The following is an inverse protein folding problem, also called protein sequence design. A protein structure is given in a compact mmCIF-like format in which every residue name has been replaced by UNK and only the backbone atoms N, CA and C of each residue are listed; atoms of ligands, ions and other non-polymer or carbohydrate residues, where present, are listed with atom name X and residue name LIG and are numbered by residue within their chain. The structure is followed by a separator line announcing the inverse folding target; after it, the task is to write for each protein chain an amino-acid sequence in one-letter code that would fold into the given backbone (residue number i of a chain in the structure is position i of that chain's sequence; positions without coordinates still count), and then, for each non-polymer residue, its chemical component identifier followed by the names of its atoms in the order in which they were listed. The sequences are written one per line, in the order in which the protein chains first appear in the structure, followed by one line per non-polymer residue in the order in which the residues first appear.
data_IF_743558108961
#
_entry.id   IF_743558108961
#
_cell.length_a   1.000
_cell.length_b   1.000
_cell.length_c   1.000
_cell.angle_alpha   90.00
_cell.angle_beta   90.00
_cell.angle_gamma   90.00
#
_symmetry.space_group_name_H-M   'P 1'
#
loop_
_entity.id
_entity.type
_entity.pdbx_description
1 polymer ?
#
# COMPACT_ATOMS: atom_id res chain seq x y z
N UNK A 1 -40.74 -45.79 41.29
CA UNK A 1 -40.41 -45.02 40.62
C UNK A 1 -39.66 -43.59 40.37
N UNK A 2 -38.51 -43.89 40.37
CA UNK A 2 -37.33 -42.65 40.23
C UNK A 2 -36.46 -42.44 39.30
N UNK A 3 -37.03 -41.01 38.32
CA UNK A 3 -36.67 -41.27 37.12
C UNK A 3 -35.39 -41.23 36.57
N UNK A 4 -34.84 -41.97 35.57
CA UNK A 4 -33.98 -41.72 34.64
C UNK A 4 -33.52 -40.38 34.32
N UNK A 5 -32.98 -39.39 34.25
CA UNK A 5 -32.55 -37.82 32.99
C UNK A 5 -31.15 -38.13 33.03
N UNK A 6 -30.16 -39.21 32.22
CA UNK A 6 -29.29 -38.26 31.56
C UNK A 6 -29.11 -37.55 30.84
N UNK A 7 -28.23 -36.68 31.52
CA UNK A 7 -27.82 -34.67 30.86
C UNK A 7 -26.78 -34.97 29.64
N UNK A 8 -27.12 -35.29 28.48
CA UNK A 8 -25.87 -35.16 27.28
C UNK A 8 -25.46 -33.65 27.97
N UNK A 9 -24.22 -33.35 27.89
CA UNK A 9 -23.02 -32.61 27.53
C UNK A 9 -23.40 -31.92 26.20
N UNK A 10 -23.79 -31.36 25.88
CA UNK A 10 -23.74 -31.11 24.35
C UNK A 10 -22.97 -29.83 24.57
N UNK A 11 -21.71 -30.46 24.03
CA UNK A 11 -20.63 -29.91 23.66
C UNK A 11 -20.56 -28.54 22.55
N UNK A 12 -20.96 -26.90 23.36
CA UNK A 12 -21.13 -26.18 22.04
C UNK A 12 -19.86 -25.65 21.83
N UNK A 13 -19.23 -26.32 20.14
CA UNK A 13 -18.09 -25.92 19.90
C UNK A 13 -19.02 -24.75 18.96
N UNK A 14 -18.24 -23.45 19.42
CA UNK A 14 -18.52 -22.04 18.67
C UNK A 14 -17.58 -22.40 18.10
N UNK A 15 -17.66 -22.19 16.69
CA UNK A 15 -17.11 -22.23 15.42
C UNK A 15 -16.74 -21.38 15.39
N UNK A 16 -15.27 -20.83 15.73
CA UNK A 16 -14.54 -19.58 15.34
C UNK A 16 -14.43 -19.84 13.81
N UNK A 17 -14.89 -19.65 12.97
CA UNK A 17 -14.76 -19.52 11.44
C UNK A 17 -14.51 -17.82 11.35
N UNK A 18 -13.26 -17.24 12.27
CA UNK A 18 -12.54 -16.10 11.74
C UNK A 18 -11.86 -15.85 10.46
N UNK A 19 -13.08 -15.84 9.67
CA UNK A 19 -12.20 -15.07 7.78
C UNK A 19 -10.92 -15.25 8.35
N UNK A 20 -10.09 -16.07 7.66
CA UNK A 20 -9.21 -16.32 6.75
C UNK A 20 -8.94 -16.22 5.29
N UNK A 21 -10.17 -14.73 5.14
CA UNK A 21 -10.08 -14.32 3.66
C UNK A 21 -8.47 -13.65 3.42
N UNK A 22 -7.56 -15.24 2.86
CA UNK A 22 -6.68 -15.11 2.27
C UNK A 22 -6.34 -13.62 1.24
N UNK A 23 -5.50 -12.55 1.29
CA UNK A 23 -5.59 -11.83 0.40
C UNK A 23 -5.04 -12.38 -0.65
N UNK A 24 -6.62 -11.39 -1.51
CA UNK A 24 -6.50 -11.93 -3.02
C UNK A 24 -4.93 -11.37 -3.80
N UNK A 25 -4.04 -11.96 -4.48
CA UNK A 25 -3.31 -11.68 -5.23
C UNK A 25 -2.49 -10.30 -5.07
N UNK A 26 -2.54 -9.60 -4.11
CA UNK A 26 -1.77 -8.64 -3.99
C UNK A 26 -0.51 -8.58 -3.68
N UNK A 27 0.52 -7.91 -3.98
CA UNK A 27 1.57 -7.62 -3.15
C UNK A 27 1.76 -7.07 -2.33
N UNK A 28 0.88 -6.68 -1.50
CA UNK A 28 0.37 -6.35 0.19
C UNK A 28 0.96 -7.20 0.90
N UNK A 29 2.01 -7.00 1.63
CA UNK A 29 2.61 -8.11 3.12
C UNK A 29 1.45 -7.64 4.42
N UNK A 30 0.91 -8.75 4.70
CA UNK A 30 0.22 -8.55 6.09
C UNK A 30 0.66 -8.42 7.14
N UNK A 31 0.97 -7.72 8.27
CA UNK A 31 1.33 -6.95 9.83
C UNK A 31 0.26 -7.39 10.15
N UNK A 32 1.11 -7.57 11.90
CA UNK A 32 0.61 -7.65 12.77
C UNK A 32 -0.93 -6.98 13.09
N UNK A 33 -1.66 -7.01 13.98
CA UNK A 33 -2.60 -6.94 14.01
C UNK A 33 -3.62 -6.28 12.87
N UNK A 34 -3.99 -6.98 11.81
CA UNK A 34 -4.23 -6.97 10.63
C UNK A 34 -4.58 -5.73 9.89
N UNK A 35 -3.65 -5.44 10.23
CA UNK A 35 -2.89 -4.44 9.04
C UNK A 35 -1.99 -4.65 7.46
N UNK A 36 -2.17 -4.13 6.93
CA UNK A 36 -1.18 -4.23 5.38
C UNK A 36 -0.81 -3.60 4.97
N UNK A 37 0.62 -3.53 4.13
CA UNK A 37 1.65 -2.91 3.58
C UNK A 37 1.33 -2.67 2.44
N UNK A 38 1.62 -1.93 1.77
CA UNK A 38 1.53 -1.71 0.18
C UNK A 38 2.32 -0.71 -0.05
N UNK A 39 3.54 -0.75 -1.43
CA UNK A 39 4.31 -0.15 -1.76
C UNK A 39 3.89 0.32 -3.49
N UNK A 40 3.69 1.35 -3.47
CA UNK A 40 3.60 2.24 -4.96
C UNK A 40 4.69 2.94 -5.23
N UNK A 41 4.83 2.74 -6.38
CA UNK A 41 6.01 3.53 -7.06
C UNK A 41 6.03 4.20 -7.97
N UNK A 42 6.62 5.27 -8.41
CA UNK A 42 6.16 6.30 -9.48
C UNK A 42 6.95 7.63 -9.77
N UNK A 43 6.85 7.77 -10.74
CA UNK A 43 8.11 9.10 -11.44
C UNK A 43 7.83 10.29 -10.50
N UNK A 44 6.54 10.31 -10.05
CA UNK A 44 6.17 11.59 -9.19
C UNK A 44 5.47 11.15 -7.81
N UNK A 45 5.78 11.84 -6.78
CA UNK A 45 5.21 11.78 -5.50
C UNK A 45 3.70 11.58 -6.18
N UNK A 46 2.95 11.91 -6.53
CA UNK A 46 1.56 11.85 -7.11
C UNK A 46 1.24 10.24 -7.23
N UNK A 47 1.90 10.07 -8.43
CA UNK A 47 2.09 8.66 -8.97
C UNK A 47 2.37 7.54 -7.95
N UNK A 48 3.21 7.39 -6.99
CA UNK A 48 3.32 6.75 -6.41
C UNK A 48 2.09 6.91 -5.45
N UNK A 49 2.08 7.63 -5.16
CA UNK A 49 0.78 7.66 -3.77
C UNK A 49 -0.58 6.98 -4.76
N UNK A 50 -0.71 7.78 -5.69
CA UNK A 50 -1.61 6.81 -6.24
C UNK A 50 -2.05 4.82 -6.62
N UNK A 51 -0.76 5.30 -6.92
CA UNK A 51 -0.03 3.38 -7.24
C UNK A 51 -0.21 2.52 -5.82
N UNK A 52 0.08 3.39 -4.93
CA UNK A 52 -0.31 2.23 -3.42
C UNK A 52 -1.49 2.36 -3.09
N UNK A 53 -2.73 3.19 -3.54
CA UNK A 53 -3.81 3.85 -3.37
C UNK A 53 -4.70 2.82 -4.00
N UNK A 54 -4.18 2.85 -5.42
CA UNK A 54 -4.66 1.36 -6.50
C UNK A 54 -4.21 -0.14 -5.93
N UNK A 55 -3.24 -0.45 -4.84
CA UNK A 55 -3.03 -1.53 -4.43
C UNK A 55 -3.76 -1.44 -2.99
N UNK A 56 -3.34 -0.66 -2.29
CA UNK A 56 -4.53 -0.44 -0.88
C UNK A 56 -6.02 -1.01 -1.27
N UNK A 57 -6.42 -0.20 -2.42
CA UNK A 57 -8.20 -1.02 -2.98
C UNK A 57 -7.97 -1.94 -2.98
N UNK A 58 -7.39 -2.71 -4.13
CA UNK A 58 -6.86 -4.37 -4.41
C UNK A 58 -7.39 -4.83 -3.68
N UNK A 59 -5.96 -4.82 -2.65
CA UNK A 59 -5.69 -5.68 -1.32
C UNK A 59 -7.30 -5.86 -0.29
N UNK A 60 -7.97 -4.65 -0.11
CA UNK A 60 -9.55 -5.03 0.45
C UNK A 60 -10.47 -5.53 -0.25
N UNK A 61 -10.13 -5.87 -1.67
CA UNK A 61 -11.40 -5.96 -2.23
C UNK A 61 -12.71 -5.19 -2.88
N UNK A 62 -13.48 -5.33 -2.77
CA UNK A 62 -14.89 -4.91 -3.28
C UNK A 62 -15.89 -4.54 -2.12
N UNK A 63 -15.57 -5.21 -1.02
CA UNK A 63 -16.66 -5.24 0.09
C UNK A 63 -16.10 -4.49 1.43
N UNK A 64 -14.71 -3.90 0.83
CA UNK A 64 -13.90 -3.38 2.22
C UNK A 64 -13.07 -1.90 1.52
N UNK A 65 -12.90 -0.80 2.64
CA UNK A 65 -12.07 -0.01 1.63
C UNK A 65 -11.34 0.25 3.08
N UNK A 66 -9.91 0.59 2.09
CA UNK A 66 -9.10 0.94 3.26
C UNK A 66 -8.68 2.27 4.00
N UNK A 67 -8.58 1.97 4.94
CA UNK A 67 -8.33 3.07 6.11
C UNK A 67 -6.75 3.12 6.28
N UNK A 68 -6.43 3.87 6.25
CA UNK A 68 -5.31 4.19 6.44
C UNK A 68 -4.68 5.09 7.89
N UNK A 69 -3.47 4.04 8.01
CA UNK A 69 -3.01 4.11 9.41
C UNK A 69 -1.52 4.72 9.48
N UNK A 70 -0.85 4.26 8.28
CA UNK A 70 0.64 4.89 7.97
C UNK A 70 0.77 5.60 7.02
N UNK A 71 0.92 6.52 6.08
CA UNK A 71 1.57 7.18 4.73
C UNK A 71 3.54 7.46 4.83
N UNK A 72 4.16 6.56 3.80
CA UNK A 72 5.76 7.25 4.03
C UNK A 72 5.98 7.32 2.61
N UNK A 73 6.19 8.70 2.13
CA UNK A 73 7.20 8.89 0.57
C UNK A 73 8.29 9.43 0.75
N UNK A 74 8.60 8.64 -0.07
CA UNK A 74 10.38 9.15 -0.46
C UNK A 74 11.02 9.09 -1.39
N UNK A 75 11.71 10.33 -1.73
CA UNK A 75 12.05 10.24 -3.25
C UNK A 75 13.80 9.13 -3.21
N UNK A 76 13.76 8.23 -4.17
CA UNK A 76 14.99 6.76 -4.18
C UNK A 76 15.53 7.45 -5.52
N UNK A 77 15.39 8.57 -6.13
CA UNK A 77 16.05 8.81 -7.57
C UNK A 77 17.50 8.79 -7.20
N UNK A 78 18.39 9.10 -8.77
CA UNK A 78 19.50 9.46 -8.38
C UNK A 78 20.49 10.29 -8.04
N UNK A 79 19.97 11.57 -7.63
CA UNK A 79 20.01 12.79 -6.67
C UNK A 79 19.91 12.59 -4.96
N UNK A 80 19.55 11.04 -4.56
CA UNK A 80 18.67 10.98 -3.32
C UNK A 80 20.03 11.70 -2.17
N UNK A 81 20.32 12.46 -1.40
CA UNK A 81 21.56 12.63 -0.81
C UNK A 81 22.45 13.52 -1.19
N UNK A 82 22.28 13.61 -2.26
CA UNK A 82 22.98 14.47 -2.54
C UNK A 82 22.45 16.33 -3.12
N UNK A 83 21.32 16.12 -2.75
CA UNK A 83 21.07 18.00 -3.24
C UNK A 83 19.60 17.72 -2.50
N UNK A 84 19.55 19.07 -1.86
CA UNK A 84 17.96 18.65 -0.95
C UNK A 84 16.75 18.64 -2.20
N UNK A 85 15.62 17.84 -1.95
CA UNK A 85 14.47 17.54 -2.53
C UNK A 85 13.98 18.82 -3.09
N UNK A 86 14.03 19.90 -3.48
CA UNK A 86 13.35 21.09 -3.72
C UNK A 86 14.93 21.48 -4.92
N UNK A 87 15.88 20.83 -4.97
CA UNK A 87 16.86 21.30 -5.46
C UNK A 87 17.37 20.43 -6.80
N UNK A 88 17.26 19.35 -6.37
CA UNK A 88 16.85 17.50 -7.26
C UNK A 88 15.72 18.30 -8.23
N UNK A 89 14.62 18.55 -8.00
CA UNK A 89 13.03 19.47 -8.59
C UNK A 89 13.72 20.18 -9.35
N UNK A 90 14.33 20.86 -9.55
CA UNK A 90 14.71 22.60 -9.96
C UNK A 90 15.81 22.22 -10.87
N UNK A 91 16.91 21.15 -10.38
CA UNK A 91 17.45 20.75 -11.89
C UNK A 91 17.12 19.73 -12.57
N UNK A 92 15.98 18.78 -12.10
CA UNK A 92 15.44 18.20 -13.14
C UNK A 92 14.29 19.47 -14.00
N UNK A 93 14.19 20.05 -13.87
CA UNK A 93 13.49 21.70 -14.40
C UNK A 93 13.92 21.90 -15.36
N UNK A 94 15.15 22.36 -15.15
CA UNK A 94 16.13 22.69 -15.64
C UNK A 94 16.82 21.95 -16.84
N UNK A 95 17.20 20.75 -16.93
CA UNK A 95 17.37 19.80 -17.69
C UNK A 95 16.69 19.47 -18.68
N UNK A 96 15.05 19.55 -18.17
CA UNK A 96 13.91 19.38 -19.17
C UNK A 96 13.97 20.14 -19.97
N UNK A 97 13.89 21.90 -19.64
CA UNK A 97 14.17 23.28 -20.10
C UNK A 97 15.22 23.01 -21.59
N UNK A 98 16.28 22.48 -21.00
CA UNK A 98 17.69 22.26 -21.51
C UNK A 98 17.33 21.05 -23.08
N UNK A 99 17.15 19.70 -22.84
CA UNK A 99 16.97 18.50 -23.30
C UNK A 99 15.52 19.35 -24.40
N UNK A 100 14.43 19.95 -23.54
CA UNK A 100 13.48 20.41 -25.11
C UNK A 100 14.13 20.62 -26.27
N UNK A 101 15.04 21.77 -25.33
CA UNK A 101 15.24 22.78 -26.93
C UNK A 101 16.63 22.16 -27.59
N UNK A 102 17.15 21.33 -27.12
CA UNK A 102 18.54 20.14 -27.64
C UNK A 102 17.59 18.94 -28.74
N UNK A 103 16.76 18.60 -28.35
CA UNK A 103 16.20 17.73 -29.46
C UNK A 103 15.73 16.05 -28.60
N UNK A 104 16.67 16.21 -27.54
CA UNK A 104 16.71 14.94 -26.31
C UNK A 104 15.85 14.99 -25.41
N UNK A 105 14.81 13.93 -25.31
CA UNK A 105 13.81 14.00 -24.34
C UNK A 105 15.25 13.01 -22.83
N UNK A 106 15.37 14.37 -22.05
CA UNK A 106 16.62 13.84 -21.06
C UNK A 106 15.52 13.56 -19.87
N UNK A 107 14.54 12.80 -20.10
CA UNK A 107 13.60 12.32 -18.83
C UNK A 107 14.61 12.30 -17.46
N UNK A 108 15.03 12.74 -17.06
CA UNK A 108 16.22 12.32 -15.72
C UNK A 108 14.89 11.56 -14.90
N UNK A 109 13.81 11.38 -14.75
CA UNK A 109 12.49 10.57 -13.49
C UNK A 109 12.37 9.52 -14.44
N UNK A 110 12.77 8.41 -13.23
CA UNK A 110 12.74 7.29 -13.75
C UNK A 110 10.68 6.67 -12.63
N UNK A 111 10.34 5.98 -13.02
CA UNK A 111 9.61 5.35 -12.46
C UNK A 111 9.43 4.49 -11.16
N UNK A 112 10.64 4.68 -10.74
CA UNK A 112 10.67 3.88 -9.48
C UNK A 112 11.39 5.32 -8.07
N UNK A 113 11.74 6.67 -9.25
CA UNK A 113 12.26 7.48 -8.52
C UNK A 113 11.35 7.80 -7.05
N UNK A 114 9.68 7.57 -7.09
CA UNK A 114 9.51 7.67 -5.99
C UNK A 114 8.36 6.98 -4.80
N UNK A 115 9.29 6.30 -4.26
CA UNK A 115 8.20 5.14 -3.09
C UNK A 115 7.46 6.06 -2.50
N UNK A 116 6.18 5.15 -2.49
CA UNK A 116 5.14 5.37 -1.49
C UNK A 116 4.95 4.31 -0.15
N UNK A 117 4.95 4.12 0.62
CA UNK A 117 4.59 2.81 1.42
C UNK A 117 3.42 3.19 2.41
N UNK A 118 2.15 2.76 2.13
CA UNK A 118 1.30 2.87 2.74
C UNK A 118 0.56 2.01 3.97
N UNK A 119 0.49 2.16 5.29
CA UNK A 119 0.03 0.83 6.28
C UNK A 119 -1.37 1.02 6.02
N UNK A 120 -1.98 0.23 6.01
CA UNK A 120 -3.66 0.17 6.33
C UNK A 120 -4.54 -1.35 6.91
N UNK A 121 -5.92 -0.74 7.29
CA UNK A 121 -6.77 -1.59 7.55
C UNK A 121 -7.45 -1.68 6.60
N UNK A 122 -8.01 -3.03 6.23
CA UNK A 122 -9.62 -3.26 5.27
C UNK A 122 -10.81 -2.92 6.25
N UNK A 123 -11.72 -1.85 6.48
CA UNK A 123 -12.88 -2.01 7.01
C UNK A 123 -13.95 -2.28 6.03
N UNK A 124 -14.87 -3.01 6.54
CA UNK A 124 -15.86 -3.61 5.44
C UNK A 124 -16.64 -2.00 5.87
N UNK A 125 -17.82 -1.75 4.25
CA UNK A 125 -18.85 -0.86 3.82
C UNK A 125 -19.92 -0.86 4.41
#
# INVERSE_FOLDING_TARGET
MKKIVAFSSLAVFALLTACATTPNNSLAIQKENNLYEVTGLGKSNIIAKNNAITAANKTCGTRAAPVLVDEKTSYNGALKGVVDEQTGQMIQAAATVLGTIAGRNTDIARDDDYQTVLTFRCQAK
#
